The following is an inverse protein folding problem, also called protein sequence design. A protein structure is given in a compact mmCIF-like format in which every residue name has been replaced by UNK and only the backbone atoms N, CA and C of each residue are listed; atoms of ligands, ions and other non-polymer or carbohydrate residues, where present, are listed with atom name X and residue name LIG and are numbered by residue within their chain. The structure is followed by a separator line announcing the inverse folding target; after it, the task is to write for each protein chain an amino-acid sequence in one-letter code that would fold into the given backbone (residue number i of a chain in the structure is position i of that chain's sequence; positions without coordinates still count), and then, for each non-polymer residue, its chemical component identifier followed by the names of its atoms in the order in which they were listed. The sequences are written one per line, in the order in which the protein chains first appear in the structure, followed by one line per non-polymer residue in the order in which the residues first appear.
data_IF_102514947810
#
_entry.id   IF_102514947810
#
_cell.length_a   1.000
_cell.length_b   1.000
_cell.length_c   1.000
_cell.angle_alpha   90.00
_cell.angle_beta   90.00
_cell.angle_gamma   90.00
#
_symmetry.space_group_name_H-M   'P 1'
#
loop_
_entity.id
_entity.type
_entity.pdbx_description
1 polymer ?
#
# COMPACT_ATOMS: atom_id res chain seq x y z
N UNK A 1 -9.73 -0.24 11.17
CA UNK A 1 -10.70 0.61 9.59
C UNK A 1 -9.98 -0.29 8.39
N UNK A 2 -10.04 -1.34 8.50
CA UNK A 2 -9.04 -1.99 6.99
C UNK A 2 -10.46 -2.10 6.41
N UNK A 3 -11.33 -2.34 6.83
CA UNK A 3 -12.73 -2.85 5.92
C UNK A 3 -13.55 -2.37 4.93
N UNK A 4 -12.66 -0.84 4.74
CA UNK A 4 -13.15 0.12 3.72
C UNK A 4 -12.31 0.06 2.45
N UNK A 5 -10.99 -0.33 2.81
CA UNK A 5 -9.47 -0.11 1.81
C UNK A 5 -9.95 -1.69 1.22
N UNK A 6 -10.79 -2.74 1.85
CA UNK A 6 -10.56 -3.45 1.42
C UNK A 6 -11.62 -4.13 0.30
N UNK A 7 -12.44 -3.02 0.37
CA UNK A 7 -14.09 -2.76 -0.89
C UNK A 7 -13.57 -2.64 -2.04
N UNK A 8 -12.47 -1.85 -2.45
CA UNK A 8 -12.54 -1.04 -3.86
C UNK A 8 -11.57 -3.13 -4.37
N UNK A 9 -10.52 -3.63 -4.09
CA UNK A 9 -10.09 -4.87 -4.28
C UNK A 9 -11.03 -5.84 -4.25
N UNK A 10 -11.92 -5.92 -3.39
CA UNK A 10 -12.74 -6.88 -3.19
C UNK A 10 -13.98 -6.70 -4.78
N UNK A 11 -14.08 -5.74 -4.80
CA UNK A 11 -15.41 -5.18 -5.67
C UNK A 11 -14.89 -5.63 -7.14
N UNK A 12 -13.50 -4.92 -7.18
CA UNK A 12 -12.42 -5.28 -8.81
C UNK A 12 -12.27 -6.99 -8.85
N UNK A 13 -12.31 -7.41 -7.79
CA UNK A 13 -12.16 -9.06 -7.95
C UNK A 13 -13.22 -9.89 -8.17
N UNK A 14 -14.76 -9.07 -7.57
CA UNK A 14 -15.65 -9.80 -7.84
C UNK A 14 -16.62 -9.54 -8.90
N UNK A 15 -16.17 -8.34 -9.65
CA UNK A 15 -16.75 -8.35 -11.15
C UNK A 15 -16.42 -9.19 -12.04
N UNK A 16 -15.57 -9.59 -12.45
CA UNK A 16 -14.96 -10.86 -13.39
C UNK A 16 -15.46 -11.97 -13.00
N UNK A 17 -15.90 -12.50 -11.98
CA UNK A 17 -16.69 -13.71 -11.46
C UNK A 17 -17.61 -13.54 -11.53
N UNK A 18 -18.22 -12.42 -11.21
CA UNK A 18 -19.96 -12.12 -11.76
C UNK A 18 -19.98 -12.22 -13.30
N UNK A 19 -19.15 -11.81 -14.23
CA UNK A 19 -19.33 -11.51 -15.54
C UNK A 19 -19.60 -13.33 -15.95
N UNK A 20 -18.04 -14.01 -15.73
CA UNK A 20 -18.13 -15.35 -16.05
C UNK A 20 -19.12 -16.12 -15.89
N UNK A 21 -19.64 -15.98 -14.43
CA UNK A 21 -20.66 -16.73 -13.53
C UNK A 21 -22.04 -16.30 -15.04
N UNK A 22 -22.14 -14.86 -15.15
CA UNK A 22 -23.61 -15.00 -15.86
C UNK A 22 -23.55 -15.43 -17.51
N UNK A 23 -21.93 -15.54 -17.71
CA UNK A 23 -22.17 -15.93 -19.21
C UNK A 23 -22.28 -17.07 -19.28
N UNK A 24 -21.28 -18.09 -18.40
CA UNK A 24 -21.55 -19.43 -18.18
C UNK A 24 -23.27 -20.14 -18.31
N UNK A 25 -23.85 -19.44 -17.03
CA UNK A 25 -24.92 -19.60 -17.07
C UNK A 25 -26.08 -19.32 -18.16
N UNK A 26 -25.81 -18.28 -18.88
CA UNK A 26 -26.16 -18.33 -20.42
C UNK A 26 -26.20 -18.96 -21.82
N UNK A 27 -25.00 -19.66 -21.57
CA UNK A 27 -24.49 -20.93 -22.18
C UNK A 27 -25.11 -21.96 -21.79
N UNK A 28 -25.73 -22.48 -20.66
CA UNK A 28 -26.05 -23.73 -20.62
C UNK A 28 -25.25 -24.87 -20.47
N UNK A 29 -23.66 -24.42 -20.42
CA UNK A 29 -22.50 -25.35 -20.08
C UNK A 29 -22.68 -26.30 -18.56
N UNK A 30 -22.27 -27.50 -18.16
CA UNK A 30 -21.72 -27.83 -16.81
C UNK A 30 -20.94 -27.01 -16.42
N UNK A 31 -21.49 -26.45 -15.59
CA UNK A 31 -21.12 -25.08 -14.75
C UNK A 31 -19.96 -25.70 -13.67
N UNK A 32 -19.99 -27.23 -13.49
CA UNK A 32 -19.26 -27.64 -12.34
C UNK A 32 -17.21 -27.29 -12.81
N UNK A 33 -16.86 -27.70 -13.74
CA UNK A 33 -15.13 -27.66 -14.06
C UNK A 33 -15.07 -26.43 -14.63
N UNK A 34 -16.42 -25.42 -14.81
CA UNK A 34 -15.61 -23.79 -15.18
C UNK A 34 -15.30 -23.32 -13.76
N UNK A 35 -16.53 -23.77 -13.33
CA UNK A 35 -17.02 -23.06 -11.55
C UNK A 35 -15.27 -23.79 -10.65
N UNK A 36 -14.58 -24.54 -11.03
CA UNK A 36 -13.22 -24.72 -10.42
C UNK A 36 -12.09 -24.76 -10.88
N UNK A 37 -11.97 -24.15 -11.91
CA UNK A 37 -10.91 -23.15 -13.18
C UNK A 37 -10.98 -22.13 -12.73
N UNK A 38 -11.97 -21.49 -13.05
CA UNK A 38 -12.54 -19.67 -12.88
C UNK A 38 -12.17 -19.67 -11.11
N UNK A 39 -12.86 -20.74 -10.15
CA UNK A 39 -12.40 -20.27 -9.06
C UNK A 39 -11.06 -20.31 -8.52
N UNK A 40 -10.23 -21.73 -8.90
CA UNK A 40 -8.74 -21.17 -8.83
C UNK A 40 -7.98 -20.54 -9.61
N UNK A 41 -8.17 -19.84 -10.78
CA UNK A 41 -7.89 -18.52 -11.23
C UNK A 41 -7.87 -17.26 -10.68
N UNK A 42 -9.05 -17.34 -9.87
CA UNK A 42 -9.84 -16.15 -8.95
C UNK A 42 -8.67 -16.00 -7.77
N UNK A 43 -8.87 -16.92 -6.80
CA UNK A 43 -7.76 -17.45 -5.91
C UNK A 43 -6.46 -17.02 -6.70
N UNK A 44 -5.83 -17.65 -7.34
CA UNK A 44 -4.09 -17.40 -7.66
C UNK A 44 -4.25 -15.44 -7.92
N UNK A 45 -5.28 -15.26 -8.49
CA UNK A 45 -5.39 -13.74 -9.08
C UNK A 45 -5.17 -12.68 -7.56
N UNK A 46 -6.55 -13.29 -6.99
CA UNK A 46 -6.64 -12.54 -5.85
C UNK A 46 -5.38 -12.70 -4.53
N UNK A 47 -4.76 -13.59 -4.52
CA UNK A 47 -3.16 -14.06 -3.72
C UNK A 47 -1.62 -13.11 -4.61
N UNK A 48 -1.90 -13.34 -5.23
CA UNK A 48 -0.74 -12.08 -6.36
C UNK A 48 -1.29 -10.58 -6.10
N UNK A 49 -2.36 -10.35 -6.43
CA UNK A 49 -2.73 -9.23 -5.96
C UNK A 49 -2.51 -8.50 -4.83
N UNK A 50 -3.12 -9.73 -3.73
CA UNK A 50 -2.58 -9.15 -2.47
C UNK A 50 -1.08 -9.16 -2.17
N UNK A 51 -0.70 -10.12 -2.51
CA UNK A 51 1.24 -9.88 -2.37
C UNK A 51 1.61 -9.01 -3.08
N UNK A 52 1.87 -8.64 -4.01
CA UNK A 52 2.06 -6.75 -4.57
C UNK A 52 1.48 -5.94 -3.83
N UNK A 53 0.08 -5.94 -3.10
CA UNK A 53 -0.24 -4.43 -2.74
C UNK A 53 0.14 -4.38 -1.19
N UNK A 54 0.79 -5.69 -0.74
CA UNK A 54 1.36 -5.81 0.71
C UNK A 54 3.15 -5.05 0.55
N UNK A 55 3.24 -5.43 -0.35
CA UNK A 55 4.60 -4.98 -0.83
C UNK A 55 4.75 -3.47 -1.14
N UNK A 56 3.69 -2.53 -1.44
CA UNK A 56 3.57 -1.15 -2.03
C UNK A 56 3.06 -0.74 -1.02
N UNK A 57 2.53 -0.94 0.20
CA UNK A 57 1.70 -0.59 1.12
C UNK A 57 2.66 0.06 1.98
N UNK A 58 2.91 1.11 2.33
CA UNK A 58 3.91 1.70 3.32
C UNK A 58 2.80 1.34 4.57
N UNK A 59 3.27 0.21 5.56
CA UNK A 59 3.06 -0.08 6.98
C UNK A 59 4.03 0.92 8.06
N UNK A 60 4.99 1.45 7.73
CA UNK A 60 6.14 1.51 8.98
C UNK A 60 6.84 2.93 8.06
N UNK A 61 6.98 3.80 8.98
CA UNK A 61 7.98 5.39 8.95
C UNK A 61 9.02 5.04 9.92
N UNK A 62 9.91 5.01 9.49
CA UNK A 62 11.13 5.29 10.94
C UNK A 62 11.75 6.50 10.12
N UNK A 63 11.98 7.67 11.54
CA UNK A 63 12.57 8.94 11.12
C UNK A 63 13.64 8.47 12.09
N UNK A 64 14.84 8.49 11.07
CA UNK A 64 16.13 8.72 11.93
C UNK A 64 16.68 9.71 12.17
N UNK A 65 18.19 9.70 12.53
CA UNK A 65 18.86 11.04 12.44
C UNK A 65 19.49 11.92 11.03
N UNK A 66 19.71 11.19 10.24
CA UNK A 66 20.08 10.96 8.58
C UNK A 66 19.02 11.23 7.78
N UNK A 67 17.96 10.75 7.87
CA UNK A 67 17.04 10.65 6.55
C UNK A 67 15.62 9.44 7.08
N UNK A 68 14.90 9.30 6.28
CA UNK A 68 13.43 8.68 6.72
C UNK A 68 13.68 7.42 5.89
N UNK A 69 13.55 6.26 6.47
CA UNK A 69 13.47 4.65 6.65
C UNK A 69 11.75 4.05 6.33
N UNK A 70 11.40 4.35 5.07
CA UNK A 70 10.10 3.20 4.29
C UNK A 70 9.99 2.30 4.85
N UNK A 71 9.40 1.40 5.30
CA UNK A 71 9.05 0.00 5.36
C UNK A 71 7.30 -0.50 4.33
N UNK A 72 7.26 -1.12 3.78
CA UNK A 72 6.08 -1.73 3.42
C UNK A 72 5.79 -2.83 4.41
N UNK A 73 4.01 -2.80 4.43
CA UNK A 73 3.69 -4.38 5.23
C UNK A 73 4.66 -5.52 5.20
N UNK A 74 4.41 -5.51 4.18
CA UNK A 74 5.14 -6.45 4.00
C UNK A 74 6.67 -7.16 4.65
N UNK A 75 7.74 -5.78 3.89
CA UNK A 75 8.29 -5.91 5.00
C UNK A 75 9.20 -5.65 6.55
N UNK A 76 7.34 -5.02 7.30
CA UNK A 76 7.46 -5.12 8.52
C UNK A 76 7.08 -6.49 8.81
N UNK A 77 6.60 -7.59 8.39
CA UNK A 77 6.24 -8.83 8.76
C UNK A 77 7.96 -9.52 8.95
N UNK A 78 9.00 -8.70 8.46
CA UNK A 78 10.64 -9.79 8.55
C UNK A 78 11.50 -8.85 9.63
N UNK A 79 11.10 -9.36 11.03
CA UNK A 79 11.90 -8.34 11.64
C UNK A 79 13.36 -8.09 11.12
N UNK A 80 14.09 -8.75 10.76
CA UNK A 80 15.60 -8.84 10.21
C UNK A 80 15.75 -8.06 8.87
N UNK A 81 14.68 -7.41 8.13
CA UNK A 81 14.52 -6.56 7.43
C UNK A 81 15.68 -5.23 7.72
N UNK A 82 16.62 -4.57 7.23
CA UNK A 82 17.15 -3.63 7.27
C UNK A 82 16.75 -2.24 6.63
N UNK A 83 16.47 -1.26 7.59
CA UNK A 83 15.73 -0.47 7.19
C UNK A 83 16.62 0.86 6.77
N UNK A 84 16.28 0.68 5.34
CA UNK A 84 17.30 1.86 4.48
C UNK A 84 16.54 3.41 4.95
N UNK A 85 17.79 4.27 5.26
CA UNK A 85 17.41 5.70 5.43
C UNK A 85 17.95 6.26 4.23
N UNK A 86 16.88 6.97 3.95
CA UNK A 86 16.56 8.15 2.48
C UNK A 86 16.66 9.21 2.88
N UNK A 87 17.42 10.62 2.05
CA UNK A 87 17.06 11.87 2.29
C UNK A 87 15.41 12.60 2.23
N UNK A 88 15.15 13.25 2.90
CA UNK A 88 13.57 13.96 2.47
C UNK A 88 14.03 15.25 1.71
N UNK A 89 13.77 15.02 0.79
CA UNK A 89 13.46 16.11 -0.38
C UNK A 89 12.27 17.06 0.20
N UNK A 90 11.27 16.22 0.14
CA UNK A 90 10.55 17.20 -0.20
C UNK A 90 9.24 16.66 1.01
N UNK A 91 8.26 17.42 1.88
CA UNK A 91 7.13 17.21 2.10
C UNK A 91 5.97 18.05 2.19
N UNK A 92 4.80 18.00 1.83
CA UNK A 92 3.47 18.72 1.79
C UNK A 92 2.26 17.78 2.40
N UNK A 93 1.56 18.74 2.78
CA UNK A 93 0.45 18.27 3.75
C UNK A 93 -0.67 19.07 2.93
N UNK A 94 -1.28 17.80 2.09
CA UNK A 94 -2.59 17.74 1.11
C UNK A 94 -3.92 17.78 2.62
N UNK A 95 -5.11 18.23 2.33
CA UNK A 95 -6.04 18.19 3.46
C UNK A 95 -6.60 16.54 3.91
N UNK A 96 -6.02 15.81 3.32
CA UNK A 96 -6.58 14.05 3.52
C UNK A 96 -5.06 13.25 3.32
N UNK A 97 -4.05 13.42 2.79
CA UNK A 97 -2.60 12.86 2.65
C UNK A 97 -1.53 13.76 3.45
N UNK A 98 -0.46 13.09 3.21
CA UNK A 98 0.86 13.36 3.17
C UNK A 98 1.61 13.24 2.37
N UNK A 99 2.56 13.77 1.46
CA UNK A 99 3.54 13.55 0.53
C UNK A 99 4.57 13.81 0.54
N UNK A 100 5.34 12.86 0.69
CA UNK A 100 6.96 12.81 1.14
C UNK A 100 7.63 12.86 -0.36
N UNK A 101 8.59 13.67 -0.24
CA UNK A 101 9.44 13.08 -1.68
C UNK A 101 11.00 12.47 -0.79
N UNK A 102 11.21 10.90 -0.69
CA UNK A 102 12.39 10.37 -0.17
C UNK A 102 13.39 9.71 -1.47
N UNK A 103 14.57 9.66 -1.46
CA UNK A 103 14.87 9.45 -2.01
C UNK A 103 14.43 9.38 -3.61
N UNK A 104 14.53 8.62 -5.00
CA UNK A 104 13.88 9.03 -5.82
C UNK A 104 12.33 8.85 -5.97
N UNK A 105 11.68 8.78 -4.68
CA UNK A 105 10.44 8.41 -4.84
C UNK A 105 9.47 9.45 -4.30
N UNK A 106 8.59 9.76 -4.89
CA UNK A 106 7.56 10.40 -4.27
C UNK A 106 6.17 9.39 -3.63
N UNK A 107 6.01 9.61 -2.23
CA UNK A 107 4.74 8.47 -1.62
C UNK A 107 4.02 9.11 -0.83
N UNK A 108 2.72 8.94 -1.82
CA UNK A 108 1.45 9.65 -0.66
C UNK A 108 0.95 8.65 0.62
N UNK A 109 0.86 8.99 1.45
CA UNK A 109 0.43 8.62 3.15
C UNK A 109 -1.01 8.95 3.34
N UNK A 110 -2.24 8.64 2.76
CA UNK A 110 -3.34 8.80 3.76
C UNK A 110 -3.47 8.94 4.86
N UNK A 111 -3.95 10.23 5.14
CA UNK A 111 -4.24 10.48 7.07
C UNK A 111 -4.73 9.59 7.93
N UNK A 112 -5.96 8.94 7.44
CA UNK A 112 -6.98 7.91 8.04
C UNK A 112 -5.99 6.16 7.93
N UNK A 113 -5.09 6.19 7.33
CA UNK A 113 -4.01 5.00 7.23
C UNK A 113 -3.24 5.02 8.61
N UNK A 114 -2.56 6.35 9.24
CA UNK A 114 -2.10 6.57 10.04
C UNK A 114 -2.53 6.65 11.68
N UNK A 115 -2.28 6.26 12.84
CA UNK A 115 -2.80 6.69 13.96
C UNK A 115 -2.58 8.20 14.40
N UNK A 116 -1.33 8.42 14.38
CA UNK A 116 -1.48 10.02 14.55
C UNK A 116 -0.50 11.04 13.24
N UNK A 117 -1.26 11.24 12.51
CA UNK A 117 -0.90 11.80 11.45
C UNK A 117 0.09 13.35 11.67
N UNK A 118 -0.32 13.76 12.67
CA UNK A 118 -0.16 15.42 13.08
C UNK A 118 1.28 14.99 13.79
N UNK A 119 1.81 13.74 14.47
CA UNK A 119 2.74 13.68 15.30
C UNK A 119 3.77 13.33 13.99
N UNK A 120 3.50 12.10 13.40
CA UNK A 120 4.31 12.10 11.86
C UNK A 120 4.18 13.13 11.07
N UNK A 121 3.93 14.40 11.14
CA UNK A 121 4.00 15.38 10.15
C UNK A 121 5.31 16.30 10.62
N UNK A 122 4.92 16.58 12.11
CA UNK A 122 5.57 17.22 13.25
C UNK A 122 7.69 16.78 13.23
N UNK A 123 7.15 15.01 13.20
CA UNK A 123 8.29 14.36 13.03
C UNK A 123 9.23 14.60 12.18
N UNK A 124 8.67 14.44 10.64
CA UNK A 124 9.03 14.79 9.14
C UNK A 124 9.08 16.47 9.26
N UNK A 125 8.80 17.00 9.40
CA UNK A 125 9.20 18.75 9.30
C UNK A 125 10.74 19.17 10.15
N UNK A 126 10.75 18.57 11.29
CA UNK A 126 11.84 18.53 12.09
C UNK A 126 13.01 17.94 11.57
N UNK A 127 13.05 16.74 11.13
CA UNK A 127 13.85 16.45 10.17
C UNK A 127 14.41 17.18 8.54
N UNK A 128 13.27 17.59 7.88
CA UNK A 128 13.52 18.35 6.91
C UNK A 128 14.10 19.94 7.49
N UNK A 129 14.12 20.26 8.41
CA UNK A 129 14.56 22.16 8.61
C UNK A 129 15.94 21.21 8.68
N UNK A 130 16.22 19.98 9.68
CA UNK A 130 17.32 19.94 10.14
C UNK A 130 18.44 19.19 9.05
N UNK A 131 17.76 18.78 8.02
CA UNK A 131 18.42 18.53 6.85
C UNK A 131 18.91 19.32 6.05
N UNK A 132 18.13 20.93 5.85
CA UNK A 132 18.26 22.12 5.41
C UNK A 132 19.17 22.48 6.17
N UNK A 133 19.58 22.95 7.33
CA UNK A 133 20.64 23.20 8.13
C UNK A 133 21.95 22.44 8.44
N UNK A 134 22.13 21.69 7.72
CA UNK A 134 23.58 21.13 7.66
C UNK A 134 24.32 21.79 5.92
N UNK A 135 24.93 22.22 6.49
CA UNK A 135 25.93 22.84 5.43
C UNK A 135 26.31 21.95 4.42
N UNK A 136 26.48 21.62 3.60
CA UNK A 136 27.14 20.44 2.44
C UNK A 136 28.43 20.56 2.37
#
# INVERSE_FOLDING_TARGET
MFARSLVTPLATCSLPVMVVGLVAALEGLPLLPYLFVGFAGAVLAAFVWTSLHLRTVIGEVHVGESGVGLRSVYACTRPDAPVVEQPLYDLRKTRTSIILGVGDRMVEMADEDWPEPDALLDALQRLLHRQRSLPS
#
